data_IF_900241133876
#
_entry.id   IF_900241133876
#
_cell.length_a   1.000
_cell.length_b   1.000
_cell.length_c   1.000
_cell.angle_alpha   90.00
_cell.angle_beta   90.00
_cell.angle_gamma   90.00
#
_symmetry.space_group_name_H-M   'P 1'
#
loop_
_entity.id
_entity.type
_entity.pdbx_description
1 polymer ?
#
# COMPACT_ATOMS: atom_id res chain seq x y z
N UNK A 1 8.31 -10.25 -5.21
CA UNK A 1 7.58 -9.78 -4.20
C UNK A 1 8.13 -8.35 -3.70
N UNK A 2 9.94 -8.39 -4.39
CA UNK A 2 11.19 -7.54 -3.86
C UNK A 2 10.11 -6.51 -4.84
N UNK A 3 9.78 -6.25 -5.93
CA UNK A 3 9.43 -5.29 -6.71
C UNK A 3 8.35 -4.41 -6.25
N UNK A 4 7.39 -5.46 -6.05
CA UNK A 4 6.14 -4.43 -5.14
C UNK A 4 6.36 -3.50 -3.87
N UNK A 5 7.32 -4.38 -3.25
CA UNK A 5 7.86 -3.62 -1.96
C UNK A 5 8.49 -2.23 -2.60
N UNK A 6 9.91 -2.48 -3.46
CA UNK A 6 10.39 -1.66 -3.49
C UNK A 6 9.43 -0.19 -4.55
N UNK A 7 8.20 -0.49 -4.92
CA UNK A 7 7.33 0.79 -5.50
C UNK A 7 6.52 0.84 -4.48
N UNK A 8 6.28 0.00 -3.41
CA UNK A 8 5.51 0.85 -2.40
C UNK A 8 6.15 1.53 -1.54
N UNK A 9 7.70 1.56 -1.62
CA UNK A 9 8.52 2.68 -0.86
C UNK A 9 8.73 3.72 -1.55
N UNK A 10 8.57 3.72 -2.99
CA UNK A 10 8.74 5.26 -4.07
C UNK A 10 7.46 5.87 -3.75
N UNK A 11 6.42 5.29 -3.34
CA UNK A 11 5.13 6.16 -2.86
C UNK A 11 5.12 7.35 -1.98
N UNK A 12 5.81 6.90 -0.73
CA UNK A 12 6.18 7.18 0.53
C UNK A 12 7.14 9.15 -0.06
N UNK A 13 8.12 8.28 -0.75
CA UNK A 13 8.98 9.47 -1.26
C UNK A 13 8.43 10.32 -2.97
N UNK A 14 7.50 10.24 -2.96
CA UNK A 14 6.49 10.99 -3.91
C UNK A 14 7.39 10.21 -5.46
N UNK A 15 7.93 9.54 -5.47
CA UNK A 15 8.37 8.93 -6.56
C UNK A 15 7.77 7.59 -7.35
N UNK A 16 6.32 7.56 -6.79
CA UNK A 16 5.17 6.62 -7.67
C UNK A 16 3.70 7.38 -6.97
N UNK A 17 3.18 7.93 -8.15
CA UNK A 17 1.53 8.43 -7.95
C UNK A 17 0.55 7.22 -8.08
N UNK A 18 1.09 5.96 -8.34
CA UNK A 18 0.04 5.23 -8.91
C UNK A 18 -0.44 3.81 -7.51
N UNK A 19 -1.53 3.45 -7.49
CA UNK A 19 -1.89 2.84 -6.63
C UNK A 19 -1.22 1.33 -6.37
N UNK A 20 -0.84 0.86 -5.01
CA UNK A 20 -0.15 -0.46 -5.12
C UNK A 20 -1.67 -1.26 -4.54
N UNK A 21 -1.71 -2.69 -5.43
CA UNK A 21 -3.03 -3.10 -4.83
C UNK A 21 -1.87 -5.25 -4.78
N UNK A 22 -2.37 -5.55 -4.06
CA UNK A 22 -2.17 -6.72 -4.09
C UNK A 22 -3.68 -7.86 -4.17
N UNK A 23 -4.11 -9.01 -5.19
CA UNK A 23 -4.92 -9.22 -5.07
C UNK A 23 -4.93 -10.79 -4.73
N UNK A 24 -5.54 -10.55 -3.18
CA UNK A 24 -5.30 -11.73 -2.28
C UNK A 24 -6.15 -12.99 -2.03
N UNK A 25 -5.85 -13.71 -3.37
CA UNK A 25 -6.62 -15.29 -3.22
C UNK A 25 -6.45 -15.95 -2.50
N UNK A 26 -7.62 -16.29 -1.64
CA UNK A 26 -7.21 -18.03 -0.98
C UNK A 26 -6.21 -17.38 0.72
N UNK A 27 -6.68 -15.95 0.52
CA UNK A 27 -5.37 -15.06 1.77
C UNK A 27 -4.24 -15.62 1.66
N UNK A 28 -3.43 -15.79 0.21
CA UNK A 28 -2.19 -15.90 0.05
C UNK A 28 -1.01 -14.96 0.49
N UNK A 29 -1.56 -13.53 0.22
CA UNK A 29 -1.03 -12.21 0.35
C UNK A 29 -1.28 -11.67 2.17
N UNK A 30 -2.17 -12.31 3.22
CA UNK A 30 -2.25 -12.04 4.35
C UNK A 30 -1.13 -12.02 5.40
N UNK A 31 -0.65 -12.97 5.00
CA UNK A 31 1.19 -12.55 6.04
C UNK A 31 2.10 -11.60 5.63
N UNK A 32 1.73 -11.08 4.48
CA UNK A 32 2.15 -9.55 4.15
C UNK A 32 1.55 -8.48 4.51
N UNK A 33 0.37 -8.50 4.29
CA UNK A 33 -1.00 -7.43 5.18
C UNK A 33 -0.30 -7.18 6.18
N UNK A 34 -0.61 -8.43 7.09
CA UNK A 34 -0.01 -8.09 8.51
C UNK A 34 1.65 -7.75 8.81
N UNK A 35 2.58 -8.07 8.08
CA UNK A 35 3.46 -7.79 8.19
C UNK A 35 3.46 -5.89 8.37
N UNK A 36 3.10 -5.67 7.10
CA UNK A 36 2.93 -4.00 6.91
C UNK A 36 1.78 -3.53 7.66
N UNK A 37 0.66 -3.79 8.38
CA UNK A 37 -0.14 -3.56 9.46
C UNK A 37 1.06 -3.48 11.00
N UNK A 38 2.37 -4.39 11.06
CA UNK A 38 3.02 -4.53 12.14
C UNK A 38 3.87 -3.26 12.13
N UNK A 39 4.44 -2.98 10.69
CA UNK A 39 4.85 -1.68 10.40
C UNK A 39 4.37 -0.28 10.77
N UNK A 40 3.23 -0.55 10.56
CA UNK A 40 2.63 0.60 11.07
C UNK A 40 2.38 0.80 12.89
N UNK A 41 2.11 -0.42 13.84
CA UNK A 41 1.96 -0.60 14.73
C UNK A 41 3.26 -0.15 15.35
N UNK A 42 4.60 -0.51 14.73
CA UNK A 42 5.68 -0.19 15.78
C UNK A 42 6.19 1.24 15.15
N UNK A 43 5.79 2.30 14.49
CA UNK A 43 6.04 3.70 13.73
C UNK A 43 7.15 3.55 12.38
N UNK A 44 7.55 2.27 11.87
CA UNK A 44 8.52 2.57 10.54
C UNK A 44 7.23 2.56 9.21
N UNK A 45 6.27 2.51 9.32
CA UNK A 45 5.35 3.27 8.14
C UNK A 45 3.90 4.30 9.16
N UNK A 46 3.66 4.96 8.23
CA UNK A 46 2.70 5.83 8.58
C UNK A 46 1.28 4.99 8.03
N UNK A 47 0.15 5.03 8.62
CA UNK A 47 -0.67 4.56 8.58
C UNK A 47 -1.59 5.38 7.26
N UNK A 48 -1.25 6.80 7.10
CA UNK A 48 -1.39 7.32 5.59
C UNK A 48 -0.61 6.98 4.42
N UNK A 49 0.52 6.60 4.52
CA UNK A 49 0.97 5.66 3.56
C UNK A 49 0.91 3.86 3.47
N UNK A 50 0.12 3.48 4.68
CA UNK A 50 -0.66 2.05 4.45
C UNK A 50 -1.87 2.07 3.72
N UNK A 51 -2.51 3.35 3.58
CA UNK A 51 -4.02 2.95 3.14
C UNK A 51 -3.61 3.36 1.52
N UNK A 52 -2.23 3.73 0.94
CA UNK A 52 -2.13 3.61 -0.46
C UNK A 52 -1.81 2.21 -0.69
N UNK A 53 -1.69 1.33 -0.26
CA UNK A 53 -1.94 -0.14 -0.52
C UNK A 53 -2.84 -0.71 -0.20
N UNK A 54 -3.17 -1.26 -1.14
CA UNK A 54 -4.52 -2.04 -0.93
C UNK A 54 -4.48 -4.10 -0.78
N UNK A 55 -5.04 -4.22 0.36
CA UNK A 55 -5.14 -5.79 -0.34
C UNK A 55 -6.67 -6.71 -0.34
N UNK A 56 -6.85 -6.92 -1.72
CA UNK A 56 -8.18 -7.32 -2.35
C UNK A 56 -8.19 -8.36 -2.77
N UNK A 57 -9.61 -9.39 -2.59
CA UNK A 57 -10.12 -10.79 -2.67
C UNK A 57 -11.07 -10.12 -3.98
N UNK A 58 -11.64 -8.97 -4.28
CA UNK A 58 -12.12 -8.50 -4.50
C UNK A 58 -12.32 -7.57 -6.24
N UNK A 59 -12.29 -7.85 -7.22
CA UNK A 59 -12.12 -7.03 -8.44
C UNK A 59 -12.80 -5.59 -8.33
N UNK A 60 -14.42 -5.85 -7.92
CA UNK A 60 -14.86 -4.71 -7.70
C UNK A 60 -14.37 -3.70 -6.75
N UNK A 61 -13.91 -4.21 -5.63
CA UNK A 61 -13.18 -2.96 -4.79
C UNK A 61 -11.87 -2.76 -5.06
N UNK A 62 -11.08 -3.70 -6.07
CA UNK A 62 -10.15 -2.73 -6.72
C UNK A 62 -9.65 -1.67 -7.78
N UNK A 63 -11.20 -1.92 -8.52
CA UNK A 63 -12.04 -0.70 -9.36
C UNK A 63 -12.55 0.38 -7.87
N UNK A 64 -13.16 -0.07 -7.27
CA UNK A 64 -13.05 1.40 -6.19
C UNK A 64 -12.04 1.68 -6.00
N UNK A 65 -11.02 1.18 -5.55
CA UNK A 65 -9.83 1.85 -4.87
C UNK A 65 -9.06 2.52 -6.17
N UNK A 66 -9.00 1.88 -7.48
CA UNK A 66 -8.33 2.62 -8.55
C UNK A 66 -8.69 3.97 -8.91
N UNK A 67 -10.22 3.96 -8.83
CA UNK A 67 -11.35 5.38 -9.18
C UNK A 67 -11.10 6.53 -8.41
N UNK A 68 -10.88 5.98 -6.67
CA UNK A 68 -10.62 6.96 -5.77
C UNK A 68 -9.36 7.36 -5.07
N UNK A 69 -8.90 7.11 -5.91
CA UNK A 69 -7.04 6.80 -5.69
C UNK A 69 -6.62 8.21 -5.02
N UNK A 70 -6.18 8.68 -3.95
CA UNK A 70 -5.50 9.60 -4.20
C UNK A 70 -3.80 9.73 -4.44
N UNK A 71 -2.91 10.55 -4.73
CA UNK A 71 -1.35 10.05 -4.75
C UNK A 71 -1.08 10.95 -3.43
N UNK A 72 -0.16 9.60 -2.96
CA UNK A 72 0.53 10.12 -1.64
C UNK A 72 1.36 11.58 -1.43
N UNK A 73 1.08 12.66 -0.17
CA UNK A 73 1.53 12.92 0.09
C UNK A 73 3.00 13.65 0.28
N UNK A 74 3.88 13.94 -0.18
CA UNK A 74 5.50 13.46 0.03
C UNK A 74 5.74 14.38 1.04
N UNK A 75 6.48 13.45 2.27
CA UNK A 75 6.91 13.51 3.40
C UNK A 75 7.74 14.52 3.05
N UNK A 76 7.73 16.19 4.17
CA UNK A 76 9.17 16.80 4.41
C UNK A 76 9.31 16.73 5.59
N UNK A 77 10.52 15.81 5.41
CA UNK A 77 11.57 16.16 7.32
C UNK A 77 12.43 16.96 7.14
N UNK A 78 11.71 18.00 8.43
CA UNK A 78 12.03 19.16 8.51
C UNK A 78 13.62 18.65 9.29
#
# INVERSE_FOLDING_TARGET
>A
MEEITEVISWAGVGKNDSPCIFYNINSYYHPMENMYDDMVQNGFLTITDREKTLFSNSLDSIEEFISNYEKPVVRSYK
#
